data_IF_250711645916
#
_entry.id   IF_250711645916
#
_cell.length_a   1.000
_cell.length_b   1.000
_cell.length_c   1.000
_cell.angle_alpha   90.00
_cell.angle_beta   90.00
_cell.angle_gamma   90.00
#
_symmetry.space_group_name_H-M   'P 1'
#
loop_
_entity.id
_entity.type
_entity.pdbx_description
1 polymer ?
#
# COMPACT_ATOMS: atom_id res chain seq x y z
N UNK A 1 -29.97 -11.68 15.99
CA UNK A 1 -28.68 -10.71 16.04
C UNK A 1 -28.25 -10.72 14.63
N UNK A 2 -28.88 -9.98 13.91
CA UNK A 2 -27.74 -9.72 12.28
C UNK A 2 -26.97 -8.69 12.61
N UNK A 3 -26.03 -7.88 12.01
CA UNK A 3 -24.74 -6.65 12.02
C UNK A 3 -23.43 -6.87 12.35
N UNK A 4 -23.02 -8.19 12.91
CA UNK A 4 -21.92 -7.92 13.55
C UNK A 4 -20.76 -8.58 12.50
N UNK A 5 -20.89 -8.78 11.12
CA UNK A 5 -20.16 -9.25 9.99
C UNK A 5 -19.80 -8.26 8.54
N UNK A 6 -20.46 -7.04 8.74
CA UNK A 6 -20.27 -6.21 7.66
C UNK A 6 -19.85 -5.38 7.48
N UNK A 7 -18.94 -5.03 9.01
CA UNK A 7 -17.89 -4.15 8.60
C UNK A 7 -16.93 -4.55 8.74
N UNK A 8 -16.29 -6.08 9.19
CA UNK A 8 -15.24 -6.04 9.46
C UNK A 8 -14.60 -6.90 8.19
N UNK A 9 -15.36 -7.35 6.99
CA UNK A 9 -14.91 -7.38 5.74
C UNK A 9 -14.73 -6.05 5.00
N UNK A 10 -15.42 -5.01 4.96
CA UNK A 10 -15.21 -3.76 3.99
C UNK A 10 -13.30 -3.38 4.44
N UNK A 11 -12.94 -3.46 6.20
CA UNK A 11 -11.46 -2.97 6.19
C UNK A 11 -10.68 -4.03 5.42
N UNK A 12 -10.76 -5.07 5.15
CA UNK A 12 -9.81 -6.01 4.23
C UNK A 12 -9.87 -5.79 3.03
N UNK A 13 -11.37 -5.42 2.47
CA UNK A 13 -11.44 -4.74 0.84
C UNK A 13 -10.46 -3.99 0.79
N UNK A 14 -10.37 -2.65 1.91
CA UNK A 14 -9.98 -1.27 1.32
C UNK A 14 -8.70 -1.44 1.56
N UNK A 15 -7.98 -2.52 2.39
CA UNK A 15 -6.83 -2.73 3.09
C UNK A 15 -6.05 -3.51 1.15
N UNK A 16 -6.59 -4.35 0.10
CA UNK A 16 -6.35 -5.09 -0.71
C UNK A 16 -6.70 -3.99 -2.00
N UNK A 17 -7.75 -3.19 -1.90
CA UNK A 17 -7.68 -1.84 -3.07
C UNK A 17 -6.71 -0.96 -2.42
N UNK A 18 -6.18 -0.46 -1.36
CA UNK A 18 -5.37 0.41 -1.16
C UNK A 18 -3.39 -0.22 -1.79
N UNK A 19 -3.73 -1.37 -1.26
CA UNK A 19 -2.54 -1.89 -1.68
C UNK A 19 -2.51 -2.13 -3.39
N UNK A 20 -3.15 -2.46 -3.84
CA UNK A 20 -3.39 -2.58 -5.22
C UNK A 20 -3.24 -0.87 -6.10
N UNK A 21 -3.84 -0.13 -5.48
CA UNK A 21 -3.81 1.19 -5.92
C UNK A 21 -2.02 1.74 -5.61
N UNK A 22 -1.37 1.40 -4.83
CA UNK A 22 -0.05 1.94 -4.05
C UNK A 22 0.53 0.96 -5.10
N UNK A 23 0.52 -0.23 -5.64
CA UNK A 23 1.41 -0.88 -6.58
C UNK A 23 1.30 -0.53 -8.00
N UNK A 24 -0.30 -0.42 -8.38
CA UNK A 24 -0.21 0.48 -9.58
C UNK A 24 0.47 1.87 -9.73
N UNK A 25 0.45 2.68 -8.75
CA UNK A 25 0.87 4.33 -8.47
C UNK A 25 2.56 3.87 -8.79
N UNK A 26 2.93 2.83 -8.17
CA UNK A 26 4.68 2.63 -8.44
C UNK A 26 4.77 2.10 -9.98
N UNK A 27 3.84 1.55 -10.67
CA UNK A 27 4.65 1.21 -11.86
C UNK A 27 4.16 2.78 -13.12
N UNK A 28 3.34 3.36 -12.81
CA UNK A 28 2.79 4.81 -13.00
C UNK A 28 3.83 5.88 -12.85
N UNK A 29 4.64 5.94 -11.94
CA UNK A 29 5.85 6.68 -11.17
C UNK A 29 6.38 7.01 -12.28
N UNK A 30 7.28 6.39 -13.14
CA UNK A 30 8.08 6.47 -14.09
C UNK A 30 7.45 7.04 -15.39
N UNK A 31 6.64 6.44 -16.12
CA UNK A 31 6.16 7.18 -17.35
C UNK A 31 5.35 8.39 -16.90
N UNK A 32 4.88 8.93 -15.61
CA UNK A 32 4.41 9.76 -15.33
C UNK A 32 5.39 10.78 -14.93
N UNK A 33 6.25 10.55 -14.24
CA UNK A 33 7.65 11.35 -14.40
C UNK A 33 8.13 11.88 -15.07
N UNK A 34 8.55 11.17 -16.28
CA UNK A 34 9.12 10.98 -18.23
C UNK A 34 8.06 11.94 -18.51
N UNK A 35 6.60 11.96 -18.67
CA UNK A 35 6.17 12.86 -19.34
C UNK A 35 5.21 14.31 -18.93
N UNK A 36 5.09 13.69 -17.75
CA UNK A 36 4.53 15.05 -16.96
C UNK A 36 5.15 15.90 -16.19
N UNK A 37 6.70 15.95 -16.06
CA UNK A 37 7.52 16.58 -15.59
C UNK A 37 7.71 16.04 -14.23
N UNK A 38 9.20 16.40 -13.70
CA UNK A 38 9.66 15.65 -12.15
C UNK A 38 8.79 16.15 -11.36
N UNK A 39 8.20 17.15 -11.24
CA UNK A 39 7.67 17.75 -9.70
C UNK A 39 6.06 16.81 -9.66
N UNK A 40 5.77 16.83 -10.69
CA UNK A 40 4.62 15.45 -10.47
C UNK A 40 4.82 14.25 -10.40
N UNK A 41 6.04 13.93 -10.37
CA UNK A 41 6.84 12.39 -10.18
C UNK A 41 7.32 12.44 -8.81
N UNK A 42 7.37 13.79 -8.48
CA UNK A 42 7.60 14.07 -6.91
C UNK A 42 6.50 13.85 -5.70
N UNK A 43 4.79 14.33 -6.49
CA UNK A 43 4.03 14.31 -5.81
C UNK A 43 3.70 12.87 -5.54
N UNK A 44 3.64 11.99 -6.86
CA UNK A 44 3.01 10.29 -7.13
C UNK A 44 4.33 9.90 -5.87
N UNK A 45 4.91 10.04 -6.01
CA UNK A 45 6.45 9.28 -5.02
C UNK A 45 5.86 9.95 -3.68
N UNK A 46 5.36 11.34 -3.00
CA UNK A 46 4.94 11.16 -1.48
C UNK A 46 3.52 10.52 -1.26
N UNK A 47 2.73 10.20 -2.33
CA UNK A 47 1.75 9.69 -2.25
C UNK A 47 1.75 8.09 -2.57
N UNK A 48 2.67 7.25 -2.78
CA UNK A 48 3.11 5.98 -2.63
C UNK A 48 3.53 6.06 -1.20
N UNK A 49 4.03 6.41 -0.67
CA UNK A 49 4.65 6.28 0.70
C UNK A 49 3.73 6.64 1.83
N UNK A 50 2.73 7.61 1.76
CA UNK A 50 1.75 7.88 2.43
C UNK A 50 0.53 6.60 2.04
N UNK A 51 0.58 6.06 0.97
CA UNK A 51 -0.46 4.78 0.91
C UNK A 51 0.98 3.59 1.63
N UNK A 52 1.99 3.51 1.14
CA UNK A 52 2.66 2.74 2.10
C UNK A 52 2.32 2.36 3.70
N UNK A 53 2.66 3.33 4.01
CA UNK A 53 2.58 3.98 5.12
C UNK A 53 1.01 3.49 6.03
N UNK A 54 -0.25 3.63 5.39
CA UNK A 54 -1.71 4.10 5.48
C UNK A 54 -2.00 2.61 5.54
N UNK A 55 -1.51 1.60 4.38
CA UNK A 55 -1.65 -0.67 4.39
C UNK A 55 -1.13 -0.65 5.43
N UNK A 56 0.17 -0.47 6.23
CA UNK A 56 0.96 -0.99 7.30
C UNK A 56 0.25 -0.83 8.43
N UNK A 57 -0.66 0.36 8.23
CA UNK A 57 -1.22 0.63 9.98
C UNK A 57 -2.33 -0.14 9.51
N UNK A 58 -3.32 -0.27 8.56
CA UNK A 58 -4.23 -1.47 8.56
C UNK A 58 -3.68 -2.44 8.48
N UNK A 59 -2.87 -2.82 7.81
CA UNK A 59 -2.05 -4.53 8.00
C UNK A 59 -2.27 -5.02 9.67
N UNK A 60 -1.41 -3.97 10.19
CA UNK A 60 -1.13 -4.27 11.91
C UNK A 60 -2.96 -4.39 12.69
N UNK A 61 -3.42 -3.30 12.06
CA UNK A 61 -5.40 -3.03 13.04
C UNK A 61 -5.95 -4.59 12.83
N UNK A 62 -5.59 -5.12 11.14
CA UNK A 62 -6.05 -6.11 10.49
C UNK A 62 -5.86 -7.89 11.21
N UNK A 63 -4.09 -7.85 11.53
CA UNK A 63 -3.63 -8.63 12.49
C UNK A 63 -4.11 -8.56 13.65
N UNK A 64 -4.28 -7.95 14.27
CA UNK A 64 -4.38 -7.65 15.65
C UNK A 64 -6.57 -8.13 16.39
N UNK A 65 -6.78 -8.02 15.26
CA UNK A 65 -8.34 -8.40 14.96
C UNK A 65 -9.04 -10.04 14.62
N UNK A 66 -7.69 -10.75 14.47
CA UNK A 66 -7.64 -11.91 14.20
C UNK A 66 -8.46 -12.68 14.98
N UNK A 67 -10.00 -13.08 14.11
CA UNK A 67 -11.23 -14.12 14.14
C UNK A 67 -11.50 -14.54 12.59
N UNK A 68 -10.99 -13.84 11.57
CA UNK A 68 -11.65 -14.27 10.04
C UNK A 68 -10.60 -14.53 9.50
N UNK A 69 -11.08 -15.28 8.51
CA UNK A 69 -10.39 -16.10 6.93
C UNK A 69 -8.89 -15.30 6.86
N UNK A 70 -7.80 -16.09 7.51
CA UNK A 70 -6.49 -16.27 7.70
C UNK A 70 -5.67 -15.81 6.47
N UNK A 71 -6.28 -16.17 5.37
CA UNK A 71 -5.91 -16.25 3.89
C UNK A 71 -5.92 -15.54 3.14
N UNK A 72 -7.06 -14.34 3.16
CA UNK A 72 -7.37 -12.88 2.34
C UNK A 72 -6.32 -12.37 3.19
N UNK A 73 -6.20 -12.11 3.92
CA UNK A 73 -5.35 -11.01 5.14
C UNK A 73 -4.32 -11.11 4.77
N UNK A 74 -3.30 -12.74 4.86
CA UNK A 74 -2.24 -12.93 4.58
C UNK A 74 -1.78 -12.51 3.07
N UNK A 75 -2.26 -12.39 1.97
CA UNK A 75 -2.70 -11.98 0.72
C UNK A 75 -2.14 -10.82 0.62
N UNK A 76 -3.04 -10.02 1.60
CA UNK A 76 -2.75 -8.35 1.47
C UNK A 76 -1.54 -8.35 2.04
N UNK A 77 -1.34 -9.03 3.28
CA UNK A 77 0.06 -8.91 3.81
C UNK A 77 1.31 -8.75 2.84
N UNK A 78 1.45 -10.00 2.38
CA UNK A 78 2.72 -9.99 1.75
C UNK A 78 2.71 -9.12 0.44
N UNK A 79 1.44 -8.44 0.17
CA UNK A 79 1.43 -7.68 -1.43
C UNK A 79 1.73 -6.37 -0.26
N UNK A 80 1.47 -5.79 0.40
CA UNK A 80 2.42 -4.42 1.46
C UNK A 80 3.68 -4.71 1.73
N UNK A 81 3.89 -6.12 2.45
CA UNK A 81 5.40 -6.08 2.37
C UNK A 81 6.04 -6.10 1.35
N UNK A 82 5.73 -6.19 -0.06
CA UNK A 82 6.46 -6.23 -1.25
C UNK A 82 6.32 -4.61 -1.45
N UNK A 83 4.93 -4.34 -1.31
CA UNK A 83 5.49 -2.53 -1.76
C UNK A 83 6.21 -1.87 -0.28
N UNK A 84 6.27 -2.29 0.48
CA UNK A 84 7.27 -1.66 1.45
C UNK A 84 9.11 -1.76 1.32
N UNK A 85 9.25 -3.14 0.66
CA UNK A 85 10.50 -3.34 0.25
C UNK A 85 10.75 -2.09 -1.23
N UNK A 86 9.46 -2.21 -1.73
CA UNK A 86 10.31 -0.92 -3.25
C UNK A 86 10.01 -0.38 -2.68
N UNK A 87 9.36 0.69 -1.59
CA UNK A 87 9.65 2.06 -1.49
C UNK A 87 10.84 2.29 -0.51
N UNK A 88 11.30 1.07 0.21
CA UNK A 88 12.58 0.88 0.97
C UNK A 88 13.87 1.35 0.06
N UNK A 89 13.55 0.57 -0.95
CA UNK A 89 14.90 0.06 -2.22
C UNK A 89 14.59 1.36 -3.10
N UNK A 90 13.64 2.71 -3.58
CA UNK A 90 13.21 3.73 -3.58
C UNK A 90 14.24 4.94 -3.12
N UNK A 91 13.54 4.85 -1.88
CA UNK A 91 14.34 5.34 -0.66
C UNK A 91 15.76 5.19 -0.39
N UNK A 92 16.82 3.96 -0.48
CA UNK A 92 17.53 3.70 -0.57
C UNK A 92 18.77 4.30 -1.87
N UNK A 93 18.00 3.97 -2.92
CA UNK A 93 18.44 4.13 -3.83
C UNK A 93 18.53 6.01 -4.04
N UNK A 94 17.81 6.39 -3.78
CA UNK A 94 17.29 8.06 -3.47
C UNK A 94 18.22 8.93 -2.61
N UNK A 95 18.50 8.03 -1.22
CA UNK A 95 19.63 8.60 -0.78
C UNK A 95 21.52 8.90 -1.22
N UNK A 96 21.46 7.44 -2.15
CA UNK A 96 22.95 7.16 -2.36
C UNK A 96 22.71 8.05 -3.52
N UNK A 97 22.17 8.34 -4.30
CA UNK A 97 21.52 9.86 -5.52
C UNK A 97 21.98 10.89 -5.17
N UNK A 98 21.62 11.15 -3.66
CA UNK A 98 21.87 12.80 -3.49
C UNK A 98 22.60 13.27 -2.83
#
# INVERSE_FOLDING_TARGET
>A
MYYHTKMRTWRTYLFIVLSLLTTLAMFLLEPISTNAGESVGIFIMIFIIAGCVLSALLAFVVFRTSEEKKGLASIALLLTLFNVSIVLYFLWVGIRLA
#
